data_IF_377905117440
#
_entry.id   IF_377905117440
#
_cell.length_a   1.000
_cell.length_b   1.000
_cell.length_c   1.000
_cell.angle_alpha   90.00
_cell.angle_beta   90.00
_cell.angle_gamma   90.00
#
_symmetry.space_group_name_H-M   'P 1'
#
loop_
_entity.id
_entity.type
_entity.pdbx_description
1 polymer ?
#
# COMPACT_ATOMS: atom_id res chain seq x y z
N UNK A 1 -11.10 9.29 15.31
CA UNK A 1 -12.54 9.12 14.86
C UNK A 1 -12.82 10.58 14.75
N UNK A 2 -13.30 11.15 13.38
CA UNK A 2 -14.08 11.98 12.84
C UNK A 2 -15.70 12.02 13.43
N UNK A 3 -15.45 13.70 14.08
CA UNK A 3 -17.18 13.25 14.51
C UNK A 3 -17.92 12.91 13.49
N UNK A 4 -19.43 12.74 13.80
CA UNK A 4 -20.30 12.06 12.80
C UNK A 4 -20.65 13.40 12.09
N UNK A 5 -20.87 13.84 10.74
CA UNK A 5 -20.56 15.14 10.18
C UNK A 5 -19.52 16.22 9.88
N UNK A 6 -18.16 15.47 10.19
CA UNK A 6 -17.09 16.33 10.07
C UNK A 6 -16.96 15.74 8.40
N UNK A 7 -16.67 17.42 7.51
CA UNK A 7 -16.05 17.30 6.25
C UNK A 7 -14.63 17.17 6.28
N UNK A 8 -14.00 16.78 6.92
CA UNK A 8 -12.59 16.61 6.77
C UNK A 8 -12.17 15.93 8.17
N UNK A 9 -11.04 15.62 8.10
CA UNK A 9 -10.06 14.67 9.49
C UNK A 9 -9.62 16.13 10.64
N UNK A 10 -10.03 16.27 11.51
CA UNK A 10 -10.03 17.13 12.81
C UNK A 10 -8.53 16.67 13.23
N UNK A 11 -7.18 17.76 12.99
CA UNK A 11 -6.01 17.44 13.66
C UNK A 11 -5.95 18.24 14.57
N UNK A 12 -5.75 17.06 15.38
CA UNK A 12 -5.46 17.59 17.16
C UNK A 12 -4.46 18.40 17.92
N UNK A 13 -3.30 18.12 17.06
CA UNK A 13 -2.08 18.80 17.27
C UNK A 13 -1.12 18.69 15.82
N UNK A 14 0.12 20.16 16.26
CA UNK A 14 0.37 20.43 14.64
C UNK A 14 2.02 20.43 15.16
N UNK A 15 3.21 19.70 14.33
CA UNK A 15 4.32 19.54 14.50
C UNK A 15 4.70 20.28 13.23
N UNK A 16 5.83 21.50 13.27
CA UNK A 16 6.53 22.09 12.47
C UNK A 16 7.67 21.65 12.44
N UNK A 17 7.96 21.57 10.70
CA UNK A 17 9.39 20.87 10.52
C UNK A 17 10.09 22.22 9.38
N UNK A 18 11.25 21.92 9.07
CA UNK A 18 12.32 22.06 8.04
C UNK A 18 12.23 24.38 8.25
N UNK A 19 12.93 24.81 7.55
CA UNK A 19 13.55 25.77 8.03
C UNK A 19 12.66 26.95 7.43
N UNK A 20 11.86 27.06 5.94
CA UNK A 20 10.43 27.69 6.33
C UNK A 20 9.70 28.48 7.41
N UNK A 21 9.47 27.35 8.14
CA UNK A 21 8.72 27.72 9.44
C UNK A 21 9.75 28.51 10.54
N UNK A 22 10.67 28.58 10.36
CA UNK A 22 11.36 29.70 10.98
C UNK A 22 10.80 30.62 11.31
N UNK A 23 10.05 31.38 10.16
CA UNK A 23 9.84 32.94 9.76
C UNK A 23 8.05 32.73 10.63
N UNK A 24 8.37 33.30 11.30
CA UNK A 24 7.05 33.73 13.05
C UNK A 24 5.75 33.55 12.02
N UNK A 25 5.23 34.66 11.41
CA UNK A 25 4.69 35.12 10.12
C UNK A 25 4.08 33.93 9.30
N UNK A 26 4.74 33.03 9.19
CA UNK A 26 4.22 32.16 8.08
C UNK A 26 4.29 31.20 8.92
N UNK A 27 4.51 30.60 10.31
CA UNK A 27 3.90 29.43 11.51
C UNK A 27 2.69 29.98 11.72
N UNK A 28 2.57 31.28 12.33
CA UNK A 28 1.10 31.82 12.92
C UNK A 28 0.08 31.85 11.72
N UNK A 29 0.44 32.10 10.56
CA UNK A 29 -0.89 32.42 9.41
C UNK A 29 -0.94 30.87 8.92
N UNK A 30 -0.42 29.52 9.18
CA UNK A 30 -0.68 28.55 9.10
C UNK A 30 -1.09 28.21 9.60
N UNK A 31 -1.13 28.26 11.41
CA UNK A 31 -1.95 27.55 12.76
C UNK A 31 -3.11 28.40 12.31
N UNK A 32 -3.15 30.23 12.03
CA UNK A 32 -4.55 30.72 12.14
C UNK A 32 -5.66 30.01 11.36
N UNK A 33 -4.92 29.83 10.08
CA UNK A 33 -5.88 29.05 8.50
C UNK A 33 -6.56 28.20 9.03
N UNK A 34 -5.28 27.13 9.81
CA UNK A 34 -5.49 25.22 10.18
C UNK A 34 -7.40 25.66 11.13
N UNK A 35 -7.04 26.31 12.14
CA UNK A 35 -7.65 26.84 13.37
C UNK A 35 -8.75 27.23 13.10
N UNK A 36 -9.06 28.21 11.75
CA UNK A 36 -10.30 28.73 11.75
C UNK A 36 -11.20 27.36 10.72
N UNK A 37 -10.38 26.49 10.38
CA UNK A 37 -11.54 25.63 9.61
C UNK A 37 -11.66 24.95 10.22
N UNK A 38 -10.76 24.48 11.79
CA UNK A 38 -11.44 23.50 12.87
C UNK A 38 -12.32 23.66 13.73
N UNK A 39 -12.64 25.70 13.58
CA UNK A 39 -13.44 26.32 14.31
C UNK A 39 -14.92 26.38 13.25
N UNK A 40 -14.79 26.34 12.39
CA UNK A 40 -15.96 26.35 11.40
C UNK A 40 -16.57 25.18 11.29
N UNK A 41 -15.59 23.92 11.90
CA UNK A 41 -16.67 22.37 11.86
C UNK A 41 -17.02 22.36 13.41
N UNK A 42 -16.77 23.50 14.55
CA UNK A 42 -17.05 23.27 16.12
C UNK A 42 -16.28 22.50 16.51
N UNK A 43 -14.79 22.31 15.88
CA UNK A 43 -13.42 21.49 16.53
C UNK A 43 -12.63 22.47 17.47
N UNK A 44 -11.97 21.83 18.58
CA UNK A 44 -11.45 22.16 19.34
C UNK A 44 -9.59 22.62 18.49
N UNK A 45 -9.35 23.88 18.97
CA UNK A 45 -7.85 24.29 17.83
C UNK A 45 -7.11 23.19 17.90
N UNK A 46 -5.91 23.28 17.13
CA UNK A 46 -4.14 22.44 17.35
C UNK A 46 -3.66 22.95 18.02
N UNK A 47 -3.07 21.48 18.95
CA UNK A 47 -1.88 22.00 19.88
C UNK A 47 -0.68 21.79 19.24
N UNK A 48 0.31 23.17 18.85
CA UNK A 48 1.14 23.14 18.40
C UNK A 48 2.14 22.59 19.66
N UNK A 49 2.75 21.71 18.80
CA UNK A 49 3.96 20.52 19.59
C UNK A 49 5.35 21.65 19.46
N UNK A 50 5.99 21.84 20.56
CA UNK A 50 7.11 22.44 21.14
C UNK A 50 8.26 21.22 21.20
N UNK A 51 9.42 22.24 21.02
CA UNK A 51 10.86 21.31 21.26
C UNK A 51 11.45 20.52 19.84
N UNK A 52 10.81 20.96 19.16
CA UNK A 52 11.57 20.67 17.72
C UNK A 52 12.47 21.89 17.21
N UNK A 53 13.92 21.77 17.14
CA UNK A 53 15.05 22.06 16.15
C UNK A 53 14.44 21.88 14.92
N UNK A 54 14.10 23.00 14.19
CA UNK A 54 13.41 22.73 12.54
C UNK A 54 14.34 22.50 12.10
N UNK A 55 15.78 22.95 12.00
CA UNK A 55 16.52 22.32 11.18
C UNK A 55 17.14 21.29 11.06
N UNK A 56 16.76 20.77 12.42
CA UNK A 56 17.04 19.28 12.70
C UNK A 56 16.30 18.24 12.89
N UNK A 57 14.96 18.31 12.65
CA UNK A 57 13.41 17.35 13.32
C UNK A 57 13.38 16.19 12.40
N UNK A 58 14.17 16.32 10.99
CA UNK A 58 13.75 15.41 10.01
C UNK A 58 15.29 14.53 9.92
N UNK A 59 16.25 15.24 10.60
CA UNK A 59 17.40 14.28 10.16
C UNK A 59 17.55 13.65 11.52
N UNK A 60 16.64 13.89 12.40
CA UNK A 60 16.61 13.89 13.75
C UNK A 60 15.80 12.47 13.74
N UNK A 61 14.73 12.29 13.34
CA UNK A 61 13.79 11.41 12.48
C UNK A 61 13.99 10.76 12.13
N UNK A 62 14.83 10.77 10.77
CA UNK A 62 16.17 9.71 10.26
C UNK A 62 17.22 8.95 11.07
N UNK A 63 17.56 9.41 11.77
CA UNK A 63 18.27 8.42 12.95
C UNK A 63 17.77 7.88 13.97
N UNK A 64 16.81 8.91 14.36
CA UNK A 64 15.85 7.83 15.34
C UNK A 64 15.16 6.59 14.78
N UNK A 65 14.91 6.74 13.99
CA UNK A 65 14.08 5.32 12.86
C UNK A 65 15.05 4.38 12.46
N UNK A 66 16.88 5.12 11.92
CA UNK A 66 17.72 3.91 12.00
C UNK A 66 18.35 3.42 13.15
N UNK A 67 18.21 3.92 14.11
CA UNK A 67 18.07 3.58 15.81
C UNK A 67 16.76 2.35 16.17
N UNK A 68 15.99 2.41 16.29
CA UNK A 68 14.54 1.34 15.77
C UNK A 68 14.90 0.63 15.24
N UNK A 69 15.35 0.68 13.60
CA UNK A 69 15.61 -0.25 13.11
C UNK A 69 16.50 -1.57 13.91
N UNK A 70 17.36 -1.07 14.86
CA UNK A 70 18.39 -2.04 15.07
C UNK A 70 17.98 -2.52 16.50
N UNK A 71 16.44 -2.58 16.75
CA UNK A 71 15.55 -2.62 18.20
C UNK A 71 15.93 -2.17 19.27
N UNK A 72 16.22 -0.73 19.27
CA UNK A 72 16.14 0.44 20.01
C UNK A 72 15.22 1.36 19.80
N UNK A 73 14.58 1.49 20.77
CA UNK A 73 13.62 2.35 20.55
C UNK A 73 11.97 1.82 20.66
N UNK A 74 10.98 3.03 20.14
CA UNK A 74 9.49 2.82 20.35
C UNK A 74 9.29 3.04 18.20
N UNK A 75 9.30 1.51 18.11
CA UNK A 75 8.77 1.82 16.61
C UNK A 75 7.08 2.25 16.52
N UNK A 76 6.82 3.36 15.97
CA UNK A 76 5.89 3.97 14.98
C UNK A 76 5.46 2.51 13.70
N UNK A 77 4.58 1.99 13.78
CA UNK A 77 4.18 1.16 12.38
C UNK A 77 2.54 1.83 11.87
N UNK A 78 2.80 2.18 10.56
CA UNK A 78 2.08 2.19 9.59
C UNK A 78 1.35 1.42 8.97
N UNK A 79 -0.03 1.05 8.78
CA UNK A 79 -0.58 0.15 8.39
C UNK A 79 -0.86 0.69 6.46
N UNK A 80 -1.23 -0.51 5.54
CA UNK A 80 -2.18 -0.26 4.45
C UNK A 80 -2.97 0.89 4.83
N UNK A 81 -3.67 1.68 3.96
CA UNK A 81 -5.25 2.39 3.93
C UNK A 81 -6.05 2.13 3.21
N UNK A 82 -5.80 0.86 2.18
CA UNK A 82 -6.81 -0.01 1.59
C UNK A 82 -6.48 -1.43 1.69
N UNK A 83 -7.55 -2.57 1.23
CA UNK A 83 -7.09 -3.17 0.87
C UNK A 83 -6.63 -3.64 -0.79
N UNK A 84 -5.40 -4.45 -0.86
CA UNK A 84 -4.78 -4.57 -2.41
C UNK A 84 -4.66 -5.90 -2.48
N UNK A 85 -5.31 -6.09 -4.09
CA UNK A 85 -5.67 -7.16 -5.36
C UNK A 85 -4.70 -7.19 -6.55
N UNK A 86 -4.40 -8.69 -6.75
CA UNK A 86 -4.21 -8.54 -7.72
C UNK A 86 -5.05 -9.72 -8.97
N UNK A 87 -5.18 -9.44 -9.99
CA UNK A 87 -6.20 -10.30 -11.19
C UNK A 87 -4.91 -11.75 -10.95
N UNK A 88 -5.89 -12.39 -11.31
CA UNK A 88 -5.74 -14.02 -11.13
C UNK A 88 -6.83 -14.75 -12.40
N UNK A 89 -6.55 -15.00 -13.91
CA UNK A 89 -7.32 -15.95 -14.26
C UNK A 89 -7.85 -16.91 -13.65
N UNK A 90 -9.61 -17.10 -13.45
CA UNK A 90 -10.10 -17.97 -12.70
C UNK A 90 -9.78 -19.23 -13.54
N UNK A 91 -10.02 -20.45 -12.81
CA UNK A 91 -9.96 -21.78 -13.18
C UNK A 91 -11.30 -22.44 -13.95
N UNK A 92 -11.62 -21.69 -14.82
CA UNK A 92 -12.82 -21.82 -15.29
C UNK A 92 -12.96 -22.12 -16.93
N UNK A 93 -13.66 -22.74 -17.65
CA UNK A 93 -13.21 -23.20 -18.90
C UNK A 93 -13.53 -21.97 -19.50
N UNK A 94 -12.32 -21.96 -20.40
CA UNK A 94 -12.50 -20.78 -21.54
C UNK A 94 -13.81 -20.65 -22.55
N UNK A 95 -14.61 -19.73 -22.64
CA UNK A 95 -15.48 -19.45 -23.40
C UNK A 95 -15.08 -19.25 -24.89
N UNK A 96 -15.15 -19.65 -25.95
CA UNK A 96 -15.12 -19.15 -27.49
C UNK A 96 -15.53 -17.60 -27.73
N UNK A 97 -14.58 -16.69 -27.76
CA UNK A 97 -15.24 -15.21 -27.98
C UNK A 97 -15.58 -14.14 -26.69
N UNK A 98 -14.85 -14.81 -25.55
CA UNK A 98 -15.54 -14.06 -24.34
C UNK A 98 -14.02 -13.91 -24.02
N UNK A 99 -13.51 -13.04 -23.27
CA UNK A 99 -11.80 -13.02 -22.37
C UNK A 99 -12.53 -13.78 -21.11
N UNK A 100 -10.34 -14.11 -20.81
CA UNK A 100 -11.24 -14.98 -19.40
C UNK A 100 -11.57 -14.27 -18.09
N UNK A 101 -12.27 -15.07 -17.71
CA UNK A 101 -12.74 -14.40 -16.11
C UNK A 101 -11.74 -14.20 -15.20
N UNK A 102 -11.56 -12.78 -14.93
CA UNK A 102 -10.20 -12.63 -13.77
C UNK A 102 -11.46 -12.26 -12.43
N UNK A 103 -10.56 -13.46 -11.38
CA UNK A 103 -10.85 -13.15 -9.98
C UNK A 103 -9.57 -12.05 -9.11
N UNK A 104 -9.74 -11.31 -8.65
CA UNK A 104 -9.59 -10.15 -7.92
C UNK A 104 -8.89 -11.23 -6.14
N UNK A 105 -7.72 -11.56 -6.46
CA UNK A 105 -6.82 -12.10 -5.29
C UNK A 105 -6.87 -11.24 -4.30
N UNK A 106 -7.37 -11.24 -3.09
CA UNK A 106 -6.46 -10.20 -1.96
C UNK A 106 -4.89 -10.74 -1.33
N UNK A 107 -3.88 -9.54 -1.95
CA UNK A 107 -3.04 -9.75 -1.56
C UNK A 107 -2.12 -9.16 -0.59
N UNK A 108 -3.09 -8.10 0.24
CA UNK A 108 -2.72 -6.93 1.12
C UNK A 108 -4.06 -6.18 1.87
N UNK A 109 -4.40 -6.68 2.91
CA UNK A 109 -5.69 -6.63 3.54
C UNK A 109 -5.33 -5.21 4.18
N UNK A 110 -6.38 -4.41 4.54
CA UNK A 110 -6.35 -2.84 4.60
C UNK A 110 -5.54 -3.44 6.31
N UNK A 111 -4.91 -1.94 6.79
CA UNK A 111 -3.96 -1.83 8.04
C UNK A 111 -2.69 -2.66 8.25
N UNK A 112 -2.68 -3.63 7.04
CA UNK A 112 -1.42 -4.37 6.47
C UNK A 112 0.14 -3.60 7.25
N UNK A 113 0.74 -4.07 8.24
CA UNK A 113 1.66 -3.50 8.76
C UNK A 113 2.76 -3.58 7.72
N UNK A 114 3.80 -2.29 8.05
CA UNK A 114 5.21 -1.84 6.87
C UNK A 114 5.80 -2.97 7.07
N UNK A 115 6.83 -3.76 6.82
CA UNK A 115 7.81 -4.25 6.88
C UNK A 115 7.34 -6.16 7.29
N UNK A 116 5.81 -6.10 6.75
CA UNK A 116 4.80 -7.26 6.92
C UNK A 116 5.30 -8.26 5.51
N UNK A 117 5.09 -9.43 5.59
CA UNK A 117 5.42 -10.06 4.16
C UNK A 117 4.09 -11.16 4.70
N UNK A 118 3.25 -11.37 3.98
CA UNK A 118 2.15 -12.67 3.82
C UNK A 118 2.14 -13.31 2.91
N UNK A 119 2.35 -14.59 2.90
CA UNK A 119 2.40 -15.92 1.46
C UNK A 119 0.99 -16.57 1.67
N UNK A 120 0.92 -16.81 0.53
CA UNK A 120 -0.49 -17.53 -0.17
C UNK A 120 0.08 -19.26 -0.29
N UNK A 121 0.87 -19.74 0.58
CA UNK A 121 1.58 -21.39 -0.21
C UNK A 121 0.21 -22.34 -0.25
N UNK A 122 -0.80 -21.87 0.35
CA UNK A 122 -1.87 -23.19 -0.24
C UNK A 122 -2.64 -22.85 -1.36
N UNK A 123 -2.72 -21.61 -2.05
CA UNK A 123 -2.87 -21.21 -4.04
C UNK A 123 -1.72 -21.41 -5.12
N UNK A 124 -1.70 -22.47 -5.81
CA UNK A 124 -0.75 -21.77 -6.64
C UNK A 124 -1.58 -22.22 -7.90
N UNK A 125 -0.51 -21.06 -8.64
CA UNK A 125 -0.23 -20.30 -9.87
C UNK A 125 0.53 -20.57 -10.85
N UNK A 126 0.15 -20.14 -12.00
CA UNK A 126 1.07 -21.03 -13.06
C UNK A 126 1.14 -19.70 -13.74
N UNK A 127 3.04 -19.27 -13.67
CA UNK A 127 3.47 -18.07 -13.50
C UNK A 127 4.19 -18.01 -15.58
N UNK A 128 3.80 -17.02 -16.18
CA UNK A 128 4.61 -17.34 -17.69
C UNK A 128 5.78 -16.27 -17.65
N UNK A 129 6.94 -17.17 -17.66
CA UNK A 129 7.74 -16.29 -17.62
C UNK A 129 8.86 -16.41 -19.60
N UNK A 130 9.69 -15.49 -19.56
CA UNK A 130 10.27 -15.16 -21.14
C UNK A 130 9.61 -14.74 -21.75
N UNK A 131 7.92 -14.33 -21.52
CA UNK A 131 7.15 -13.23 -22.14
C UNK A 131 6.82 -12.37 -21.84
N UNK A 132 6.04 -10.98 -22.40
CA UNK A 132 5.76 -10.23 -21.69
C UNK A 132 4.67 -10.74 -21.32
N UNK A 133 4.56 -10.11 -19.77
CA UNK A 133 2.90 -10.58 -19.00
C UNK A 133 2.09 -9.04 -18.11
N UNK A 134 0.92 -9.03 -17.99
CA UNK A 134 0.13 -8.29 -17.58
C UNK A 134 -0.08 -8.59 -16.39
N UNK A 135 0.35 -7.91 -15.27
CA UNK A 135 -0.76 -8.09 -13.96
C UNK A 135 -1.49 -6.57 -13.60
N UNK A 136 -2.91 -6.70 -13.33
CA UNK A 136 -4.48 -6.06 -13.18
C UNK A 136 -3.92 -6.02 -11.60
N UNK A 137 -3.72 -5.08 -10.87
CA UNK A 137 -4.25 -4.44 -9.81
C UNK A 137 -5.43 -3.70 -8.98
N UNK A 138 -5.71 -3.77 -8.22
CA UNK A 138 -6.80 -3.43 -7.59
C UNK A 138 -6.79 -2.79 -6.02
N UNK A 139 -7.04 -1.97 -5.73
CA UNK A 139 -7.53 -1.46 -4.52
C UNK A 139 -8.72 -0.98 -3.88
N UNK A 140 -9.47 -1.39 -2.74
CA UNK A 140 -10.47 -0.89 -2.22
C UNK A 140 -10.27 0.00 -0.45
N UNK A 141 -10.93 0.79 -0.45
CA UNK A 141 -11.08 1.67 1.28
C UNK A 141 -12.18 1.12 1.65
N UNK A 142 -13.11 0.56 1.26
CA UNK A 142 -14.24 0.05 1.68
C UNK A 142 -13.98 -1.36 2.26
N UNK A 143 -13.50 -2.17 1.57
CA UNK A 143 -13.73 -3.64 2.06
C UNK A 143 -12.39 -3.96 2.88
N UNK A 144 -12.71 -3.63 3.97
CA UNK A 144 -11.69 -3.14 5.94
C UNK A 144 -11.56 -4.95 6.24
N UNK A 145 -12.55 -5.95 6.01
CA UNK A 145 -13.08 -7.11 6.72
C UNK A 145 -12.01 -8.62 5.73
N UNK A 146 -11.69 -7.80 4.59
CA UNK A 146 -11.00 -8.95 3.46
C UNK A 146 -9.72 -9.22 3.73
N UNK A 147 -9.40 -10.56 4.00
CA UNK A 147 -8.09 -11.23 4.48
C UNK A 147 -7.17 -11.50 3.39
N UNK A 148 -5.83 -11.65 3.59
CA UNK A 148 -5.19 -12.16 2.40
C UNK A 148 -5.87 -13.59 1.85
N UNK A 149 -5.86 -14.05 0.67
CA UNK A 149 -6.24 -14.71 -0.38
C UNK A 149 -7.70 -15.04 -0.31
N UNK A 150 -8.53 -13.93 0.58
CA UNK A 150 -10.11 -13.48 -0.01
C UNK A 150 -10.00 -13.19 -1.33
N UNK A 151 -10.76 -14.45 -2.25
CA UNK A 151 -11.09 -13.89 -3.97
C UNK A 151 -12.14 -13.28 -4.09
N UNK A 152 -12.60 -12.65 -4.73
CA UNK A 152 -13.85 -11.81 -5.56
C UNK A 152 -13.83 -12.04 -6.68
N UNK A 153 -15.04 -12.72 -7.24
CA UNK A 153 -15.43 -12.62 -8.67
C UNK A 153 -16.19 -11.92 -9.27
N UNK A 154 -16.92 -11.20 -8.49
CA UNK A 154 -17.39 -10.35 -8.58
C UNK A 154 -17.30 -9.19 -7.33
N UNK A 155 -17.35 -8.15 -7.72
CA UNK A 155 -17.57 -6.68 -7.05
C UNK A 155 -18.55 -5.44 -7.64
N UNK A 156 -18.79 -4.45 -6.98
CA UNK A 156 -19.40 -3.38 -7.33
C UNK A 156 -18.68 -2.14 -7.57
N UNK A 157 -18.85 -1.48 -9.01
CA UNK A 157 -17.90 -0.51 -9.42
C UNK A 157 -17.24 0.57 -8.59
N UNK A 158 -18.34 1.14 -7.47
CA UNK A 158 -17.76 1.79 -6.23
C UNK A 158 -16.99 0.94 -5.16
N UNK A 159 -16.96 -0.34 -5.08
CA UNK A 159 -16.24 -1.13 -4.09
C UNK A 159 -14.45 -1.32 -4.12
N UNK A 160 -14.17 -1.09 -5.71
CA UNK A 160 -12.88 -1.38 -5.80
C UNK A 160 -12.66 -0.57 -7.42
N UNK A 161 -11.07 0.00 -7.33
CA UNK A 161 -10.71 1.15 -8.02
C UNK A 161 -9.74 0.00 -8.61
N UNK A 162 -9.44 0.14 -10.20
CA UNK A 162 -8.66 -0.73 -10.88
C UNK A 162 -7.04 0.29 -10.80
N UNK A 163 -5.93 -0.35 -10.42
CA UNK A 163 -4.45 0.16 -10.39
C UNK A 163 -3.93 0.68 -11.81
N UNK A 164 -3.01 1.27 -12.12
CA UNK A 164 -1.90 0.99 -13.03
C UNK A 164 -1.54 -0.63 -13.39
N UNK A 165 -1.91 -1.04 -14.67
CA UNK A 165 -1.28 -2.31 -15.44
C UNK A 165 -0.25 -2.39 -15.14
N UNK A 166 0.49 -2.95 -14.59
CA UNK A 166 2.18 -3.55 -14.73
C UNK A 166 2.31 -4.46 -16.09
N UNK A 167 2.84 -3.88 -17.32
CA UNK A 167 3.16 -4.90 -18.44
C UNK A 167 4.64 -5.25 -18.24
N UNK A 168 5.42 -7.00 -17.66
CA UNK A 168 7.08 -7.41 -17.85
C UNK A 168 7.19 -8.02 -18.16
N UNK A 169 8.62 -8.55 -18.84
CA UNK A 169 8.64 -10.03 -18.94
C UNK A 169 9.68 -10.30 -18.19
N UNK A 170 9.28 -11.30 -17.10
CA UNK A 170 9.98 -11.94 -15.91
C UNK A 170 11.19 -12.54 -16.56
N UNK A 171 12.40 -12.73 -15.95
CA UNK A 171 13.47 -13.52 -16.62
C UNK A 171 12.79 -14.88 -16.58
N UNK A 172 13.42 -15.99 -17.44
CA UNK A 172 13.21 -17.19 -17.99
C UNK A 172 13.90 -17.68 -16.34
N UNK A 173 15.31 -17.64 -16.05
CA UNK A 173 16.03 -17.92 -15.15
C UNK A 173 16.20 -19.45 -15.07
N UNK A 174 16.53 -19.67 -16.12
CA UNK A 174 16.71 -21.36 -16.61
C UNK A 174 15.42 -22.36 -17.14
N UNK A 175 14.19 -21.78 -17.29
CA UNK A 175 13.17 -22.14 -17.89
C UNK A 175 13.62 -21.30 -19.37
N UNK A 176 12.17 -22.09 -20.28
CA UNK A 176 12.15 -21.64 -21.61
C UNK A 176 11.25 -20.75 -21.58
N UNK A 177 10.76 -19.25 -22.87
CA UNK A 177 10.12 -18.39 -22.81
C UNK A 177 9.10 -19.48 -23.20
N UNK A 178 7.89 -18.73 -22.76
CA UNK A 178 6.36 -19.24 -22.60
C UNK A 178 6.19 -20.39 -21.56
N UNK A 179 7.43 -20.71 -20.75
CA UNK A 179 6.93 -22.07 -19.79
C UNK A 179 6.06 -21.69 -18.30
N UNK A 180 5.51 -22.03 -18.18
CA UNK A 180 4.28 -22.08 -17.31
C UNK A 180 5.37 -22.59 -15.94
N UNK A 181 5.36 -21.95 -15.07
CA UNK A 181 6.43 -22.17 -13.65
C UNK A 181 4.66 -22.14 -12.81
N UNK A 182 4.92 -23.29 -12.13
CA UNK A 182 3.81 -23.62 -10.26
C UNK A 182 4.83 -22.57 -9.44
N UNK A 183 4.18 -21.41 -9.21
CA UNK A 183 4.31 -20.29 -8.36
C UNK A 183 3.44 -20.89 -6.87
N UNK A 184 3.58 -20.32 -5.64
CA UNK A 184 2.90 -19.72 -4.72
C UNK A 184 2.64 -17.56 -4.91
N UNK A 185 1.95 -17.06 -3.89
CA UNK A 185 2.61 -15.57 -4.04
C UNK A 185 2.98 -15.44 -2.38
N UNK A 186 3.83 -14.20 -2.21
CA UNK A 186 4.02 -13.64 -1.37
C UNK A 186 3.65 -11.89 -1.50
N UNK A 187 3.51 -11.28 -0.62
CA UNK A 187 3.28 -10.27 -0.91
C UNK A 187 3.68 -9.68 0.22
N UNK A 188 4.56 -8.47 0.20
CA UNK A 188 5.01 -7.88 1.50
C UNK A 188 4.78 -6.24 1.24
N UNK A 189 4.77 -5.48 2.46
CA UNK A 189 4.23 -3.94 2.13
C UNK A 189 6.07 -3.54 2.69
N UNK A 190 6.40 -2.64 1.83
CA UNK A 190 7.72 -2.09 2.18
C UNK A 190 7.30 -0.57 3.35
N UNK A 191 8.78 -0.35 4.05
CA UNK A 191 8.56 0.81 4.97
C UNK A 191 8.31 1.83 4.05
N UNK A 192 8.63 2.07 2.56
CA UNK A 192 8.45 3.20 1.77
C UNK A 192 6.94 3.27 1.79
N UNK A 193 5.89 2.89 2.04
CA UNK A 193 4.73 2.35 1.48
C UNK A 193 4.26 1.65 -0.28
N UNK A 194 5.21 1.03 -0.46
CA UNK A 194 5.52 0.21 -1.86
C UNK A 194 4.98 -1.13 -1.53
N UNK A 195 3.80 -1.75 -2.45
CA UNK A 195 3.31 -3.29 -2.29
C UNK A 195 4.58 -3.96 -3.70
N UNK A 196 4.83 -5.18 -2.58
CA UNK A 196 6.04 -6.00 -3.32
C UNK A 196 5.34 -6.90 -3.75
N UNK A 197 4.92 -7.48 -4.76
CA UNK A 197 4.52 -9.13 -5.31
C UNK A 197 5.23 -9.44 -4.91
N UNK A 198 5.62 -11.34 -4.73
CA UNK A 198 6.48 -12.29 -4.96
C UNK A 198 5.82 -13.22 -5.88
N UNK A 199 6.23 -14.26 -6.89
CA UNK A 199 5.95 -15.13 -7.09
C UNK A 199 6.99 -16.02 -7.32
N UNK A 200 6.89 -17.31 -6.42
CA UNK A 200 7.64 -17.98 -5.12
C UNK A 200 7.43 -19.57 -6.36
N UNK A 201 8.67 -20.17 -7.00
CA UNK A 201 8.69 -21.15 -7.36
C UNK A 201 8.26 -22.37 -6.16
N UNK A 202 7.73 -23.23 -6.66
CA UNK A 202 7.23 -24.68 -6.15
C UNK A 202 8.02 -25.66 -6.26
N UNK A 203 8.96 -25.69 -6.92
CA UNK A 203 10.06 -26.68 -7.77
C UNK A 203 11.33 -26.75 -7.55
N UNK A 204 11.68 -25.24 -6.96
CA UNK A 204 12.77 -24.76 -6.91
C UNK A 204 12.78 -23.36 -5.79
N UNK A 205 14.37 -22.65 -5.41
CA UNK A 205 14.20 -21.39 -4.80
C UNK A 205 14.30 -20.14 -5.43
N UNK A 206 13.70 -20.40 -6.78
CA UNK A 206 13.53 -19.36 -7.99
C UNK A 206 12.25 -18.57 -7.05
N UNK A 207 12.64 -17.03 -7.46
CA UNK A 207 11.42 -16.02 -7.73
C UNK A 207 11.16 -15.17 -8.57
N UNK A 208 10.23 -14.67 -9.24
CA UNK A 208 9.86 -13.24 -9.66
C UNK A 208 9.55 -12.19 -8.67
N UNK A 209 10.11 -11.13 -8.72
CA UNK A 209 9.66 -9.52 -8.32
C UNK A 209 8.54 -8.89 -9.05
N UNK A 210 7.69 -8.48 -8.20
CA UNK A 210 6.64 -7.61 -9.27
C UNK A 210 6.34 -6.38 -8.04
N UNK A 211 7.06 -5.29 -8.43
CA UNK A 211 6.54 -4.28 -7.66
C UNK A 211 5.63 -3.24 -8.27
N UNK A 212 4.67 -2.37 -7.30
CA UNK A 212 4.22 -1.63 -7.47
C UNK A 212 3.75 -0.45 -6.79
N UNK A 213 3.29 0.76 -7.15
CA UNK A 213 3.54 1.80 -6.00
C UNK A 213 2.18 2.05 -6.05
N UNK A 214 1.67 2.12 -4.30
CA UNK A 214 0.19 2.43 -3.88
C UNK A 214 0.00 3.16 -3.72
N UNK A 215 1.25 4.06 -3.01
CA UNK A 215 0.35 5.51 -3.06
C UNK A 215 -0.08 6.47 -4.29
N UNK A 216 0.44 6.59 -5.12
CA UNK A 216 -0.69 7.16 -6.02
C UNK A 216 -1.89 6.48 -6.70
N UNK A 217 -2.22 5.53 -6.27
CA UNK A 217 -3.77 5.11 -5.66
C UNK A 217 -4.36 5.99 -4.70
N UNK A 218 -3.30 6.60 -3.60
CA UNK A 218 -3.88 6.96 -2.59
C UNK A 218 -3.96 8.58 -2.28
N UNK A 219 -3.68 9.31 -3.24
CA UNK A 219 -3.68 10.16 -3.48
C UNK A 219 -5.10 11.38 -4.44
#
# INVERSE_FOLDING_TARGET
QSPQHASFLHPSALLFNGGVLKAGELAERLLEVLNDWLQSEQAPVARLLQGADLDLAVARGAAYYGFVRKGKGVRIKGGTAAAYYVGVESAMPAVPGLPPAIEALCIAPFGMEEGSEQALPNDEFGLIVGEPVRFRFFGSKTRREDVVGTRLDQWRDDEMEELEEIEITLSEAGYIAGDIVPVHLSAAVTEVGTLELRAVSRRDQRHWKIEFDVRAAES
#
